data_IF_730381806190
#
_entry.id   IF_730381806190
#
_cell.length_a   1.000
_cell.length_b   1.000
_cell.length_c   1.000
_cell.angle_alpha   90.00
_cell.angle_beta   90.00
_cell.angle_gamma   90.00
#
_symmetry.space_group_name_H-M   'P 1'
#
loop_
_entity.id
_entity.type
_entity.pdbx_description
1 polymer ?
#
# COMPACT_ATOMS: atom_id res chain seq x y z
N UNK A 1 11.86 -0.24 -13.49
CA UNK A 1 11.43 -1.27 -13.07
C UNK A 1 10.42 -2.38 -13.84
N UNK A 2 10.30 -3.52 -14.19
CA UNK A 2 9.71 -4.22 -15.41
C UNK A 2 8.22 -4.27 -14.14
N UNK A 3 7.32 -4.99 -14.35
CA UNK A 3 5.81 -4.97 -14.43
C UNK A 3 6.08 -6.56 -13.11
N UNK A 4 6.64 -7.27 -13.48
CA UNK A 4 7.19 -8.66 -12.93
C UNK A 4 8.06 -8.42 -11.45
N UNK A 5 8.87 -7.21 -11.77
CA UNK A 5 9.68 -7.02 -10.60
C UNK A 5 9.06 -6.09 -9.79
N UNK A 6 7.68 -5.15 -10.16
CA UNK A 6 6.83 -4.27 -8.90
C UNK A 6 6.21 -5.68 -7.98
N UNK A 7 5.46 -6.85 -9.01
CA UNK A 7 4.73 -7.78 -8.04
C UNK A 7 5.81 -8.44 -7.21
N UNK A 8 7.11 -8.88 -7.25
CA UNK A 8 7.76 -9.72 -6.58
C UNK A 8 8.23 -8.38 -5.27
N UNK A 9 8.27 -7.04 -5.78
CA UNK A 9 8.68 -6.64 -4.60
C UNK A 9 7.20 -6.29 -3.61
N UNK A 10 6.42 -6.25 -4.10
CA UNK A 10 5.09 -6.03 -3.12
C UNK A 10 4.85 -7.46 -2.45
N UNK A 11 4.83 -8.79 -2.90
CA UNK A 11 5.39 -10.05 -2.49
C UNK A 11 6.22 -10.00 -1.65
N UNK A 12 7.45 -10.08 -1.76
CA UNK A 12 8.46 -9.69 -0.75
C UNK A 12 8.35 -9.10 0.63
N UNK A 13 7.58 -7.71 0.58
CA UNK A 13 7.45 -6.91 1.69
C UNK A 13 6.40 -7.27 2.26
N UNK A 14 4.97 -7.71 1.16
CA UNK A 14 3.96 -8.32 2.07
C UNK A 14 4.37 -9.83 3.26
N UNK A 15 5.29 -10.81 2.91
CA UNK A 15 5.61 -11.73 3.69
C UNK A 15 6.86 -11.29 4.25
N UNK A 16 7.58 -10.46 4.30
CA UNK A 16 8.48 -9.90 5.32
C UNK A 16 7.90 -8.70 6.46
N UNK A 17 6.59 -8.47 5.92
CA UNK A 17 5.73 -8.12 7.27
C UNK A 17 4.53 -9.26 8.00
N UNK A 18 4.46 -10.50 7.05
CA UNK A 18 3.91 -11.52 7.44
C UNK A 18 4.85 -12.25 8.52
N UNK A 19 5.94 -12.38 8.12
CA UNK A 19 7.02 -12.82 9.20
C UNK A 19 7.06 -11.63 10.73
N UNK A 20 6.80 -10.64 9.80
CA UNK A 20 7.51 -9.92 11.50
C UNK A 20 6.07 -9.85 12.23
N UNK A 21 4.84 -9.75 11.80
CA UNK A 21 3.65 -9.81 12.64
C UNK A 21 3.57 -11.99 13.39
N UNK A 22 3.86 -12.83 13.06
CA UNK A 22 4.03 -13.51 13.22
C UNK A 22 5.07 -13.87 14.69
N UNK A 23 6.68 -12.57 14.81
CA UNK A 23 7.42 -12.67 15.52
C UNK A 23 6.54 -12.06 16.53
N UNK A 24 6.28 -10.69 16.34
CA UNK A 24 5.61 -9.98 17.61
C UNK A 24 4.48 -10.79 18.17
N UNK A 25 3.91 -12.24 17.70
CA UNK A 25 2.76 -12.49 18.13
C UNK A 25 3.39 -13.86 19.42
N UNK A 26 4.50 -14.60 18.80
CA UNK A 26 5.18 -14.84 19.73
C UNK A 26 6.11 -14.68 21.03
N UNK A 27 6.51 -13.25 20.79
CA UNK A 27 7.08 -12.86 21.48
C UNK A 27 6.26 -11.42 22.58
N UNK A 28 5.34 -11.14 22.03
CA UNK A 28 4.33 -10.03 22.73
C UNK A 28 3.18 -10.67 23.62
N UNK A 29 3.22 -11.06 25.04
CA UNK A 29 2.36 -11.18 25.66
C UNK A 29 1.22 -10.74 25.45
N UNK A 30 0.83 -8.97 25.30
CA UNK A 30 -0.36 -8.66 25.36
C UNK A 30 -1.34 -8.60 23.82
N UNK A 31 -0.49 -9.30 23.48
CA UNK A 31 -1.20 -9.60 21.73
C UNK A 31 -0.71 -9.07 21.00
N UNK A 32 -0.81 -9.24 19.83
CA UNK A 32 -0.86 -7.93 18.37
C UNK A 32 -1.99 -7.13 17.93
N UNK A 33 -1.72 -5.78 17.63
CA UNK A 33 -2.27 -4.35 17.36
C UNK A 33 -2.56 -5.31 15.88
N UNK A 34 -3.66 -4.69 15.55
CA UNK A 34 -4.74 -4.98 14.99
C UNK A 34 -3.89 -4.76 13.12
N UNK A 35 -3.38 -3.22 13.16
CA UNK A 35 -2.51 -3.31 12.54
C UNK A 35 -1.35 -4.00 11.92
N UNK A 36 -0.39 -4.52 13.23
CA UNK A 36 0.82 -5.59 13.02
C UNK A 36 -0.36 -6.78 12.16
N UNK A 37 -1.38 -6.98 12.82
CA UNK A 37 -1.90 -8.50 12.55
C UNK A 37 -2.28 -7.97 10.74
N UNK A 38 -2.94 -7.26 10.18
CA UNK A 38 -3.52 -7.20 8.78
C UNK A 38 -2.33 -6.59 8.03
N UNK A 39 -1.74 -5.73 8.51
CA UNK A 39 -0.52 -4.71 7.80
C UNK A 39 -0.41 -5.06 6.58
N UNK A 40 0.64 -6.55 6.77
CA UNK A 40 0.39 -7.70 5.49
C UNK A 40 -0.11 -7.86 4.26
N UNK A 41 -1.04 -7.23 4.38
CA UNK A 41 -2.80 -7.29 3.20
C UNK A 41 -2.29 -6.39 2.51
N UNK A 42 -2.05 -5.05 2.67
CA UNK A 42 -2.09 -3.96 1.88
C UNK A 42 -0.83 -3.91 0.80
N UNK A 43 0.16 -4.22 0.98
CA UNK A 43 0.79 -4.34 0.16
C UNK A 43 0.63 -5.38 -0.78
N UNK A 44 0.14 -6.70 -0.17
CA UNK A 44 -0.48 -7.52 -0.87
C UNK A 44 -1.48 -7.03 -1.92
N UNK A 45 -2.47 -6.80 -1.43
CA UNK A 45 -4.13 -6.27 -2.03
C UNK A 45 -3.46 -5.04 -2.81
N UNK A 46 -2.93 -3.81 -2.27
CA UNK A 46 -2.28 -3.21 -3.20
C UNK A 46 -1.30 -3.18 -4.74
N UNK A 47 -0.57 -4.19 -4.42
CA UNK A 47 0.20 -5.23 -5.25
C UNK A 47 -1.14 -5.56 -6.47
N UNK A 48 -1.28 -6.63 -5.81
CA UNK A 48 -2.28 -7.39 -7.01
C UNK A 48 -3.60 -6.37 -7.24
N UNK A 49 -3.68 -5.71 -6.87
CA UNK A 49 -4.86 -4.52 -7.46
C UNK A 49 -4.53 -3.66 -8.84
N UNK A 50 -3.24 -3.39 -8.30
CA UNK A 50 -2.77 -2.44 -9.37
C UNK A 50 -2.30 -3.56 -11.05
N UNK A 51 -2.06 -5.01 -10.52
CA UNK A 51 -1.48 -5.32 -11.86
C UNK A 51 -3.46 -6.19 -12.39
N UNK A 52 -3.81 -6.20 -11.78
CA UNK A 52 -5.47 -6.49 -12.36
C UNK A 52 -6.12 -5.24 -13.07
N UNK A 53 -5.71 -3.80 -12.57
CA UNK A 53 -6.42 -2.88 -13.15
C UNK A 53 -5.46 -2.51 -14.23
N UNK A 54 -4.49 -2.73 -14.60
CA UNK A 54 -3.01 -2.22 -15.65
C UNK A 54 -3.41 -3.52 -16.45
N UNK A 55 -3.55 -4.69 -16.25
CA UNK A 55 -4.00 -6.06 -17.24
C UNK A 55 -5.38 -5.45 -17.53
N UNK A 56 -5.90 -5.14 -17.11
CA UNK A 56 -7.87 -5.06 -17.67
C UNK A 56 -8.33 -4.23 -18.30
N UNK A 57 -7.33 -2.76 -17.76
CA UNK A 57 -7.57 -1.41 -18.64
C UNK A 57 -6.52 -0.52 -18.92
N UNK A 58 -5.28 -1.04 -18.32
CA UNK A 58 -4.28 -0.52 -19.25
C UNK A 58 -4.04 1.27 -18.35
N UNK A 59 -4.90 1.53 -17.63
CA UNK A 59 -4.82 2.79 -16.98
C UNK A 59 -4.00 3.65 -16.56
N UNK A 60 -2.71 2.69 -16.17
CA UNK A 60 -1.47 3.31 -15.95
C UNK A 60 -0.01 3.31 -16.97
N UNK A 61 -1.12 3.95 -18.36
CA UNK A 61 -0.27 4.54 -19.50
C UNK A 61 0.47 5.94 -18.66
N UNK A 62 0.33 6.33 -18.29
CA UNK A 62 0.75 7.76 -17.28
C UNK A 62 1.60 7.87 -16.10
N UNK A 63 2.81 7.81 -16.58
CA UNK A 63 3.82 8.06 -15.25
C UNK A 63 3.31 8.64 -13.82
N UNK A 64 2.64 9.76 -13.99
CA UNK A 64 2.36 10.40 -12.55
C UNK A 64 1.43 9.80 -11.92
N UNK A 65 0.46 9.44 -11.94
CA UNK A 65 -0.38 8.51 -11.81
C UNK A 65 0.06 7.45 -11.10
N UNK A 66 1.31 6.74 -12.03
CA UNK A 66 1.61 5.16 -11.50
C UNK A 66 2.65 5.28 -10.45
N UNK A 67 3.25 6.85 -10.59
CA UNK A 67 4.56 6.94 -9.40
C UNK A 67 3.64 7.45 -8.17
N UNK A 68 2.29 8.42 -8.05
CA UNK A 68 1.67 8.30 -7.08
C UNK A 68 1.04 7.74 -6.63
N UNK A 69 0.60 6.08 -7.12
CA UNK A 69 0.48 4.54 -7.11
C UNK A 69 1.04 4.42 -5.80
N UNK A 70 2.60 4.16 -6.22
CA UNK A 70 3.40 3.54 -5.55
C UNK A 70 3.99 4.10 -3.99
N UNK A 71 4.07 5.61 -3.81
CA UNK A 71 4.12 6.33 -3.10
C UNK A 71 3.28 6.78 -1.93
N UNK A 72 1.82 6.80 -2.57
CA UNK A 72 1.20 6.11 -2.04
C UNK A 72 0.57 4.92 -0.64
N UNK A 73 0.93 3.80 -1.76
CA UNK A 73 0.82 2.67 -1.25
C UNK A 73 2.03 2.23 0.05
N UNK A 74 2.99 2.74 -0.54
CA UNK A 74 4.24 2.81 0.39
C UNK A 74 3.89 3.41 1.69
N UNK A 75 3.56 5.06 1.81
CA UNK A 75 3.09 5.87 2.47
C UNK A 75 1.87 5.21 3.50
N UNK A 76 1.10 5.03 3.27
CA UNK A 76 0.06 4.06 3.74
C UNK A 76 0.73 2.51 4.54
N UNK A 77 1.13 1.76 3.40
CA UNK A 77 2.12 0.59 4.37
C UNK A 77 2.84 1.31 5.69
N UNK A 78 3.67 1.93 5.28
CA UNK A 78 4.33 2.61 6.53
C UNK A 78 3.73 3.45 7.85
N UNK A 79 2.53 4.28 7.71
CA UNK A 79 1.80 4.34 8.25
C UNK A 79 1.23 3.38 9.08
N UNK A 80 0.37 2.44 8.94
CA UNK A 80 0.44 1.58 9.19
C UNK A 80 1.04 0.14 10.06
N UNK A 81 2.20 -0.09 9.57
CA UNK A 81 3.37 -0.58 10.85
C UNK A 81 3.72 0.84 11.44
N UNK A 82 3.89 1.61 11.71
CA UNK A 82 4.55 2.08 12.49
C UNK A 82 3.82 2.51 13.66
N UNK A 83 2.41 3.05 13.06
CA UNK A 83 1.14 3.04 14.21
C UNK A 83 1.19 1.24 14.98
N UNK A 84 0.68 0.53 13.94
CA UNK A 84 0.82 -1.11 15.08
C UNK A 84 2.40 -1.23 15.92
N UNK A 85 3.46 -0.67 15.61
CA UNK A 85 4.40 -1.02 16.33
C UNK A 85 4.53 0.08 17.29
N UNK A 86 4.11 1.12 17.42
CA UNK A 86 3.39 2.23 18.55
C UNK A 86 2.73 1.93 19.40
N UNK A 87 1.71 0.83 18.74
CA UNK A 87 0.18 0.53 19.95
C UNK A 87 1.02 -0.39 20.80
N UNK A 88 2.09 -1.48 19.91
CA UNK A 88 2.75 -2.70 20.91
C UNK A 88 3.77 -2.37 21.80
N UNK A 89 4.22 -0.75 22.03
CA UNK A 89 5.21 -0.44 23.13
C UNK A 89 3.85 0.75 24.14
N UNK A 90 2.40 0.69 23.67
CA UNK A 90 1.16 1.41 24.43
C UNK A 90 1.96 3.29 24.04
N UNK A 91 2.28 3.44 23.24
CA UNK A 91 2.56 4.57 22.70
C UNK A 91 2.05 5.43 21.58
N UNK A 92 0.85 5.80 21.49
CA UNK A 92 -0.17 6.49 20.94
C UNK A 92 -0.34 7.69 20.25
N UNK A 93 0.27 7.84 18.61
CA UNK A 93 0.65 9.27 18.58
C UNK A 93 -0.42 9.33 17.17
N UNK A 94 -1.21 10.70 17.46
CA UNK A 94 -2.29 11.05 16.26
C UNK A 94 -1.51 11.42 14.60
N UNK A 95 -0.45 11.75 14.83
CA UNK A 95 0.64 11.95 13.66
C UNK A 95 0.86 10.76 12.81
N UNK A 96 1.02 9.58 13.21
CA UNK A 96 0.75 7.98 12.68
C UNK A 96 -0.39 7.81 12.05
N UNK A 97 -1.64 7.81 12.42
CA UNK A 97 -2.94 8.29 11.73
C UNK A 97 -3.20 8.91 10.14
N UNK A 98 -2.29 10.49 10.72
CA UNK A 98 -1.80 11.10 9.33
C UNK A 98 -1.43 11.05 8.19
N UNK A 99 -0.48 10.36 8.57
CA UNK A 99 0.29 9.27 7.52
C UNK A 99 -0.57 8.44 6.63
N UNK A 100 -1.39 7.26 7.49
CA UNK A 100 -2.54 6.76 6.61
C UNK A 100 -3.51 7.51 5.91
N UNK A 101 -3.84 8.59 6.56
CA UNK A 101 -4.69 9.20 5.64
C UNK A 101 -4.13 9.47 4.50
N UNK A 102 -2.78 10.14 4.81
CA UNK A 102 -1.59 11.15 3.70
C UNK A 102 -1.66 9.75 2.60
N UNK A 103 -1.29 8.59 2.68
CA UNK A 103 -1.20 7.34 2.13
C UNK A 103 -2.47 6.75 0.77
N UNK A 104 -3.34 6.86 1.75
CA UNK A 104 -5.31 6.84 1.04
C UNK A 104 -4.96 8.00 0.14
N UNK A 105 -4.80 9.26 0.84
CA UNK A 105 -5.70 10.41 -0.17
C UNK A 105 -4.77 10.26 -1.99
N UNK A 106 -3.40 10.17 -1.62
CA UNK A 106 -2.20 9.94 -3.27
C UNK A 106 -2.74 9.04 -3.60
N UNK A 107 -3.10 7.10 -2.72
CA UNK A 107 -3.56 5.89 -3.84
C UNK A 107 -4.54 6.90 -4.52
N UNK A 108 -6.06 7.59 -3.48
CA UNK A 108 -6.95 7.99 -4.34
C UNK A 108 -7.04 9.09 -6.14
N UNK A 109 -5.44 9.75 -5.11
CA UNK A 109 -5.47 10.91 -6.50
C UNK A 109 -4.78 10.19 -7.40
N UNK A 110 -4.45 9.27 -7.46
CA UNK A 110 -3.07 8.54 -8.56
C UNK A 110 -4.00 7.67 -9.43
N UNK A 111 -5.24 6.98 -8.96
CA UNK A 111 -6.78 6.16 -9.49
C UNK A 111 -6.82 7.26 -10.60
N UNK A 112 -7.25 8.60 -9.87
CA UNK A 112 -8.34 9.80 -10.37
C UNK A 112 -7.43 10.06 -11.62
N UNK A 113 -6.13 10.57 -11.50
CA UNK A 113 -5.10 11.04 -12.98
C UNK A 113 -5.16 9.74 -13.82
N UNK A 114 -4.95 8.66 -13.18
CA UNK A 114 -4.62 7.45 -14.20
C UNK A 114 -6.03 7.41 -15.03
N UNK A 115 -7.28 7.28 -14.39
CA UNK A 115 -8.38 7.22 -15.12
C UNK A 115 -8.79 8.39 -15.94
N UNK A 116 -8.82 9.77 -15.97
CA UNK A 116 -8.87 10.66 -16.27
C UNK A 116 -8.26 10.67 -17.83
N UNK A 117 -6.66 9.86 -17.51
CA UNK A 117 -5.77 10.14 -18.32
C UNK A 117 -6.18 8.91 -19.66
N UNK A 118 -6.91 7.90 -18.89
CA UNK A 118 -7.46 6.82 -20.04
C UNK A 118 -8.71 7.18 -20.71
N UNK A 119 -9.57 7.37 -20.35
CA UNK A 119 -10.89 8.16 -20.70
C UNK A 119 -10.31 9.16 -21.82
N UNK A 120 -9.47 10.17 -21.56
CA UNK A 120 -9.21 11.21 -22.90
C UNK A 120 -8.34 10.28 -23.57
N UNK A 121 -7.44 9.47 -23.47
CA UNK A 121 -6.68 8.82 -24.66
C UNK A 121 -8.32 7.98 -25.18
N UNK A 122 -9.16 7.41 -25.03
CA UNK A 122 -10.48 6.53 -25.51
C UNK A 122 -10.97 7.36 -26.35
N UNK A 123 -11.06 8.76 -25.82
CA UNK A 123 -11.75 9.50 -26.58
C UNK A 123 -11.06 10.26 -27.88
N UNK A 124 -9.77 10.50 -28.06
CA UNK A 124 -8.56 10.84 -28.99
C UNK A 124 -8.69 9.29 -30.46
N UNK A 125 -8.85 8.22 -30.27
CA UNK A 125 -9.09 6.92 -31.11
C UNK A 125 -10.72 6.83 -31.55
#
# INVERSE_FOLDING_TARGET
MDKKELGFTYSYLSMGLFIFQLFCQHYMQEGVSQEVKWGWLVPLFGGCFIFSLDFLLQIFSNRPGFCLYHIGLATFTIGIIVQGTLELIHFTSLYMHWFSIAGMALWGISLFISLASYLLKENED
#
